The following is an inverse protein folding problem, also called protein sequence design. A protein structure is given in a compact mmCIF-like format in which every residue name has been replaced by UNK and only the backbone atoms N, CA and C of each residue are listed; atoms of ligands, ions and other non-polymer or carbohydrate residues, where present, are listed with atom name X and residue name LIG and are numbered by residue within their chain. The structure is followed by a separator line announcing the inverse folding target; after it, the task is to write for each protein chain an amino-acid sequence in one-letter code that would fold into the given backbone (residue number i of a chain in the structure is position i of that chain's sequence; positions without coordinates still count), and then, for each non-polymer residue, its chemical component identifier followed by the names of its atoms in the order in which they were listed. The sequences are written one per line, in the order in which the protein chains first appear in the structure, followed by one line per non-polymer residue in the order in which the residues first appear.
data_IF_314338633987
#
_entry.id   IF_314338633987
#
_cell.length_a   1.000
_cell.length_b   1.000
_cell.length_c   1.000
_cell.angle_alpha   90.00
_cell.angle_beta   90.00
_cell.angle_gamma   90.00
#
_symmetry.space_group_name_H-M   'P 1'
#
loop_
_entity.id
_entity.type
_entity.pdbx_description
1 polymer ?
#
# COMPACT_ATOMS: atom_id res chain seq x y z
N UNK A 1 -12.15 -16.20 -52.09
CA UNK A 1 -10.86 -16.54 -53.24
C UNK A 1 -10.11 -15.43 -52.90
N UNK A 2 -8.58 -15.56 -53.05
CA UNK A 2 -7.50 -15.33 -53.65
C UNK A 2 -7.26 -13.65 -53.40
N UNK A 3 -5.98 -12.87 -52.85
CA UNK A 3 -4.55 -13.00 -53.20
C UNK A 3 -4.12 -11.72 -52.34
N UNK A 4 -3.14 -12.08 -51.38
CA UNK A 4 -1.69 -11.99 -51.35
C UNK A 4 -0.71 -10.96 -51.84
N UNK A 5 -0.11 -10.40 -50.71
CA UNK A 5 1.72 -10.01 -51.76
C UNK A 5 1.66 -9.01 -50.15
N UNK A 6 2.53 -9.42 -49.72
CA UNK A 6 4.53 -9.71 -49.15
C UNK A 6 5.64 -9.00 -49.26
N UNK A 7 5.71 -9.04 -48.22
CA UNK A 7 7.29 -8.95 -47.63
C UNK A 7 8.40 -8.15 -48.68
N UNK A 8 9.39 -6.79 -47.79
CA UNK A 8 10.71 -7.19 -48.49
C UNK A 8 11.04 -5.66 -48.18
N UNK A 9 12.43 -5.20 -47.41
CA UNK A 9 13.71 -6.00 -47.46
C UNK A 9 14.25 -5.00 -46.57
N UNK A 10 15.24 -5.85 -45.59
CA UNK A 10 16.79 -5.75 -45.16
C UNK A 10 16.97 -4.38 -45.10
N UNK A 11 18.55 -3.53 -44.49
CA UNK A 11 19.78 -4.28 -44.18
C UNK A 11 20.01 -3.40 -43.25
N UNK A 12 20.89 -4.33 -42.08
CA UNK A 12 21.66 -3.73 -41.33
C UNK A 12 22.83 -2.59 -41.57
N UNK A 13 23.14 -1.56 -40.85
CA UNK A 13 24.70 -1.03 -41.52
C UNK A 13 24.92 -0.58 -40.01
N UNK A 14 26.49 -0.88 -39.98
CA UNK A 14 27.18 -0.99 -38.63
C UNK A 14 28.07 0.82 -38.23
N UNK A 15 27.98 0.47 -36.70
CA UNK A 15 28.71 1.55 -36.27
C UNK A 15 30.54 2.45 -37.28
N UNK A 16 30.49 3.80 -37.00
CA UNK A 16 31.80 4.09 -36.20
C UNK A 16 31.91 6.01 -36.56
N UNK A 17 31.98 5.91 -35.41
CA UNK A 17 33.04 7.32 -35.03
C UNK A 17 32.37 8.48 -34.82
N UNK A 18 32.49 9.44 -33.72
CA UNK A 18 33.71 10.90 -33.44
C UNK A 18 33.00 12.12 -34.30
N UNK A 19 32.83 12.90 -33.52
CA UNK A 19 32.90 14.53 -33.86
C UNK A 19 32.16 14.92 -32.62
N UNK A 20 32.72 15.59 -31.44
CA UNK A 20 32.38 16.57 -30.69
C UNK A 20 31.35 17.43 -31.21
N UNK A 21 30.15 17.75 -30.58
CA UNK A 21 29.43 18.94 -29.80
C UNK A 21 29.31 18.66 -28.08
N UNK A 22 29.98 19.64 -27.57
CA UNK A 22 30.22 19.86 -26.33
C UNK A 22 28.42 19.17 -25.35
N UNK A 23 28.48 18.02 -24.56
CA UNK A 23 27.72 18.07 -23.59
C UNK A 23 28.57 18.52 -22.71
N UNK A 24 27.71 19.92 -22.11
CA UNK A 24 27.74 20.17 -21.00
C UNK A 24 27.38 19.74 -20.11
N UNK A 25 28.42 19.01 -19.17
CA UNK A 25 27.71 18.03 -17.55
C UNK A 25 26.85 19.00 -17.09
N UNK A 26 25.68 19.43 -16.91
CA UNK A 26 25.15 19.89 -16.08
C UNK A 26 25.14 18.77 -14.98
N UNK A 27 25.76 18.25 -13.82
CA UNK A 27 25.87 18.40 -12.49
C UNK A 27 24.37 19.13 -12.15
N UNK A 28 23.04 18.63 -12.81
CA UNK A 28 21.82 18.59 -12.50
C UNK A 28 21.88 18.00 -10.65
N UNK A 29 22.29 18.94 -10.21
CA UNK A 29 22.45 19.31 -8.63
C UNK A 29 20.84 19.22 -7.94
N UNK A 30 20.69 17.62 -7.86
CA UNK A 30 19.73 16.65 -7.77
C UNK A 30 19.60 17.38 -6.15
N UNK A 31 18.55 17.70 -5.59
CA UNK A 31 18.67 17.99 -3.66
C UNK A 31 18.29 16.85 -3.14
N UNK A 32 19.31 16.80 -2.67
CA UNK A 32 19.70 15.63 -1.81
C UNK A 32 18.44 15.41 -0.95
N UNK A 33 17.75 13.78 -1.99
CA UNK A 33 16.66 13.25 -1.67
C UNK A 33 17.15 12.22 -0.27
N UNK A 34 16.43 12.93 1.06
CA UNK A 34 16.76 12.11 2.10
C UNK A 34 16.54 10.49 1.98
N UNK A 35 17.67 9.78 1.44
CA UNK A 35 17.61 8.23 1.18
C UNK A 35 16.55 7.40 1.68
N UNK A 36 15.93 7.85 3.23
CA UNK A 36 15.73 7.19 4.04
C UNK A 36 13.79 7.93 3.59
N UNK A 37 13.64 8.91 3.52
CA UNK A 37 12.10 9.57 2.95
C UNK A 37 10.79 8.87 2.41
N UNK A 38 11.24 7.50 1.85
CA UNK A 38 10.39 6.94 1.08
C UNK A 38 9.67 5.89 2.15
N UNK A 39 10.64 4.83 2.97
CA UNK A 39 10.49 4.34 4.10
C UNK A 39 9.72 5.13 5.37
N UNK A 40 9.93 6.64 5.77
CA UNK A 40 8.98 7.49 6.21
C UNK A 40 7.64 7.23 5.61
N UNK A 41 7.19 7.96 4.19
CA UNK A 41 6.14 7.81 3.88
C UNK A 41 5.13 7.10 3.94
N UNK A 42 5.92 5.45 3.44
CA UNK A 42 5.73 4.12 3.94
C UNK A 42 5.02 3.49 5.34
N UNK A 43 5.92 4.27 6.30
CA UNK A 43 5.78 4.11 8.20
C UNK A 43 3.95 5.33 8.08
N UNK A 44 4.25 6.07 7.58
CA UNK A 44 3.24 7.36 7.23
C UNK A 44 2.12 6.32 6.71
N UNK A 45 1.16 6.29 5.79
CA UNK A 45 0.78 6.14 5.38
C UNK A 45 0.30 4.74 5.49
N UNK A 46 1.06 3.77 6.28
CA UNK A 46 0.66 2.23 7.02
C UNK A 46 0.25 2.67 8.18
N UNK A 47 0.14 3.69 9.16
CA UNK A 47 -0.17 4.67 10.24
C UNK A 47 -1.40 5.31 9.82
N UNK A 48 -1.66 5.80 9.60
CA UNK A 48 -3.05 6.10 8.91
C UNK A 48 -3.57 4.92 7.96
N UNK A 49 -3.12 3.97 7.53
CA UNK A 49 -4.26 3.10 7.07
C UNK A 49 -4.80 2.38 8.25
N UNK A 50 -3.97 1.88 9.33
CA UNK A 50 -4.21 1.48 10.75
C UNK A 50 -5.12 2.37 11.68
N UNK A 51 -5.11 3.18 11.58
CA UNK A 51 -5.98 4.63 12.09
C UNK A 51 -7.53 3.97 11.13
N UNK A 52 -7.97 4.01 10.14
CA UNK A 52 -8.55 4.12 9.28
C UNK A 52 -9.59 2.47 9.79
N UNK A 53 -8.57 1.70 9.73
CA UNK A 53 -9.72 0.54 9.81
C UNK A 53 -9.68 -0.08 11.36
N UNK A 54 -9.15 0.58 12.06
CA UNK A 54 -9.27 0.59 13.72
C UNK A 54 -10.52 1.45 14.07
N UNK A 55 -11.11 2.42 13.27
CA UNK A 55 -12.43 3.03 13.31
C UNK A 55 -13.22 2.06 12.72
N UNK A 56 -12.93 1.62 11.48
CA UNK A 56 -14.46 0.52 11.09
C UNK A 56 -14.38 -0.56 11.74
N UNK A 57 -12.98 -1.09 12.80
CA UNK A 57 -13.97 -2.00 14.10
C UNK A 57 -14.31 -1.21 14.94
N UNK A 58 -13.77 -0.22 15.45
CA UNK A 58 -14.91 0.32 16.09
C UNK A 58 -16.22 0.34 16.12
N UNK A 59 -16.82 0.98 15.01
CA UNK A 59 -18.21 0.90 14.00
C UNK A 59 -18.72 -0.83 13.79
N UNK A 60 -18.14 -1.78 13.55
CA UNK A 60 -18.41 -2.91 13.71
C UNK A 60 -18.47 -3.63 15.24
N UNK A 61 -18.06 -3.17 15.87
CA UNK A 61 -18.69 -3.35 17.41
C UNK A 61 -19.81 -2.91 17.45
N UNK A 62 -19.90 -1.51 17.41
CA UNK A 62 -21.53 -0.92 17.59
C UNK A 62 -22.60 -1.58 16.59
N UNK A 63 -22.12 -2.48 15.84
CA UNK A 63 -23.23 -2.84 14.71
C UNK A 63 -23.41 -4.24 15.72
N UNK A 64 -22.61 -4.64 16.12
CA UNK A 64 -22.95 -6.29 16.78
C UNK A 64 -23.66 -5.58 18.33
N UNK A 65 -23.49 -4.90 18.71
CA UNK A 65 -24.55 -4.62 19.76
C UNK A 65 -25.82 -4.21 19.50
N UNK A 66 -26.13 -3.17 18.67
CA UNK A 66 -27.08 -2.55 17.71
C UNK A 66 -28.46 -4.13 17.37
N UNK A 67 -27.10 -5.11 16.59
CA UNK A 67 -28.12 -6.45 16.14
C UNK A 67 -28.30 -7.25 17.50
N UNK A 68 -27.65 -7.29 18.15
CA UNK A 68 -27.44 -7.95 19.74
C UNK A 68 -29.13 -7.30 20.35
N UNK A 69 -29.33 -6.27 20.63
CA UNK A 69 -30.59 -5.44 20.63
C UNK A 69 -32.12 -5.72 19.92
N UNK A 70 -31.72 -5.56 18.78
CA UNK A 70 -32.62 -6.21 17.63
C UNK A 70 -33.08 -7.89 17.68
N UNK A 71 -32.36 -8.62 18.30
CA UNK A 71 -32.17 -10.02 18.39
C UNK A 71 -33.02 -10.07 19.75
N UNK A 72 -32.80 -8.98 20.73
CA UNK A 72 -33.64 -9.07 22.38
C UNK A 72 -35.06 -8.34 22.51
N UNK A 73 -35.43 -7.65 21.41
CA UNK A 73 -36.50 -6.76 20.65
C UNK A 73 -37.60 -7.93 19.90
N UNK A 74 -36.92 -8.52 19.23
CA UNK A 74 -37.82 -9.25 17.86
C UNK A 74 -38.03 -10.52 18.76
N UNK A 75 -39.68 -10.79 18.69
CA UNK A 75 -40.67 -11.64 19.38
C UNK A 75 -40.30 -13.05 18.85
N UNK A 76 -40.94 -13.48 17.64
CA UNK A 76 -41.27 -14.67 17.15
C UNK A 76 -40.89 -14.65 15.69
N UNK A 77 -40.72 -15.92 15.07
CA UNK A 77 -41.00 -16.25 14.13
C UNK A 77 -39.74 -15.74 12.66
N UNK A 78 -40.35 -15.39 11.85
CA UNK A 78 -39.10 -14.87 10.48
C UNK A 78 -38.49 -13.41 11.57
N UNK A 79 -39.03 -12.73 11.76
CA UNK A 79 -38.41 -11.60 12.38
C UNK A 79 -36.93 -12.09 13.35
N UNK A 80 -37.42 -12.36 14.31
CA UNK A 80 -36.36 -13.27 15.51
C UNK A 80 -35.47 -14.31 14.35
N UNK A 81 -35.67 -14.70 13.19
CA UNK A 81 -34.67 -15.26 12.48
C UNK A 81 -33.88 -14.78 12.01
N UNK A 82 -34.26 -13.44 11.24
CA UNK A 82 -33.57 -12.71 10.39
C UNK A 82 -33.30 -11.44 11.45
N UNK A 83 -33.44 -11.24 12.29
CA UNK A 83 -32.38 -10.31 13.55
C UNK A 83 -31.52 -11.55 13.86
N UNK A 84 -31.16 -12.96 14.02
CA UNK A 84 -30.25 -13.59 14.66
C UNK A 84 -29.31 -13.77 12.95
N UNK A 85 -30.21 -13.82 12.01
CA UNK A 85 -28.95 -13.81 11.12
C UNK A 85 -28.08 -12.45 11.07
N UNK A 86 -28.78 -11.51 10.89
CA UNK A 86 -28.34 -9.72 10.73
C UNK A 86 -27.06 -9.95 11.81
N UNK A 87 -27.70 -10.37 12.97
CA UNK A 87 -26.24 -10.72 14.42
C UNK A 87 -25.06 -11.47 13.97
N UNK A 88 -25.20 -12.54 13.08
CA UNK A 88 -24.12 -13.98 12.68
C UNK A 88 -23.09 -12.90 11.57
N UNK A 89 -24.10 -11.84 10.92
CA UNK A 89 -23.19 -11.49 9.53
C UNK A 89 -22.69 -10.08 10.17
N UNK A 90 -23.04 -9.67 10.96
CA UNK A 90 -22.58 -8.35 11.81
C UNK A 90 -20.86 -9.21 12.71
N UNK A 91 -21.28 -10.12 13.26
CA UNK A 91 -19.95 -11.11 14.04
C UNK A 91 -18.93 -11.32 12.85
N UNK A 92 -19.38 -12.04 11.55
CA UNK A 92 -18.47 -12.24 10.86
C UNK A 92 -18.13 -10.97 10.30
N UNK A 93 -18.62 -9.74 10.07
CA UNK A 93 -17.96 -8.96 9.28
C UNK A 93 -17.05 -8.08 10.05
N UNK A 94 -17.35 -8.10 11.76
CA UNK A 94 -16.50 -7.43 12.78
C UNK A 94 -15.10 -8.64 12.92
N UNK A 95 -15.24 -9.88 12.56
CA UNK A 95 -14.16 -10.74 12.55
C UNK A 95 -13.32 -10.22 11.28
N UNK A 96 -13.72 -10.26 10.44
CA UNK A 96 -13.18 -10.11 9.17
C UNK A 96 -12.02 -8.88 9.27
N UNK A 97 -13.02 -7.81 9.91
CA UNK A 97 -12.09 -6.20 10.31
C UNK A 97 -10.95 -6.55 11.13
N UNK A 98 -11.14 -7.51 12.15
CA UNK A 98 -10.04 -7.59 13.28
C UNK A 98 -8.76 -8.33 12.56
N UNK A 99 -8.82 -8.84 11.27
CA UNK A 99 -7.75 -9.72 10.82
C UNK A 99 -7.35 -8.59 10.06
N UNK A 100 -7.91 -8.18 9.51
CA UNK A 100 -7.62 -6.91 8.69
C UNK A 100 -6.72 -5.95 9.39
N UNK A 101 -7.11 -5.46 10.12
CA UNK A 101 -6.85 -4.78 11.86
C UNK A 101 -5.20 -5.00 12.24
N UNK A 102 -5.45 -6.67 12.16
CA UNK A 102 -3.69 -7.55 12.29
C UNK A 102 -2.88 -7.30 11.34
N UNK A 103 -3.33 -7.75 9.95
CA UNK A 103 -2.49 -7.32 9.31
C UNK A 103 -2.08 -6.07 8.98
N UNK A 104 -2.52 -4.99 9.16
CA UNK A 104 -2.10 -3.73 8.82
C UNK A 104 -1.45 -3.10 10.40
N UNK A 105 -1.15 -3.87 11.44
CA UNK A 105 -0.40 -3.78 12.62
C UNK A 105 0.73 -4.72 11.86
N UNK A 106 1.00 -5.57 11.29
CA UNK A 106 1.78 -6.58 10.59
C UNK A 106 2.98 -5.50 9.76
N UNK A 107 2.03 -4.67 8.89
CA UNK A 107 2.30 -3.97 7.73
C UNK A 107 3.61 -2.93 8.33
N UNK A 108 2.81 -2.44 9.57
CA UNK A 108 2.87 -1.23 9.94
C UNK A 108 4.62 -1.41 10.62
N UNK A 109 4.57 -2.82 11.74
CA UNK A 109 5.98 -3.45 11.96
C UNK A 109 7.16 -3.44 11.09
N UNK A 110 6.52 -4.12 10.16
CA UNK A 110 7.86 -4.09 8.91
C UNK A 110 8.18 -2.73 8.00
N UNK A 111 7.09 -1.80 8.05
CA UNK A 111 7.41 -0.64 7.41
C UNK A 111 8.41 0.06 8.56
N UNK A 112 8.36 -0.15 9.77
CA UNK A 112 8.97 0.63 10.95
C UNK A 112 10.89 -0.31 10.56
N UNK A 113 10.57 -1.41 10.65
CA UNK A 113 12.10 -2.02 10.54
C UNK A 113 12.51 -2.05 9.49
N UNK A 114 12.12 -1.59 8.04
CA UNK A 114 12.88 -1.26 6.91
C UNK A 114 13.21 0.18 6.92
N UNK A 115 12.08 1.38 8.02
CA UNK A 115 12.75 2.71 8.11
C UNK A 115 13.91 2.24 9.12
N UNK A 116 13.99 1.56 10.18
CA UNK A 116 15.32 1.36 10.82
C UNK A 116 16.54 1.02 10.43
N UNK A 117 16.42 0.05 9.33
CA UNK A 117 17.42 -0.37 8.40
C UNK A 117 17.98 0.49 7.87
N UNK A 118 16.79 1.32 7.35
CA UNK A 118 17.44 2.62 6.11
C UNK A 118 18.72 3.76 7.12
N UNK A 119 17.81 3.67 7.86
CA UNK A 119 18.56 4.89 8.77
C UNK A 119 20.14 4.57 9.36
N UNK A 120 20.22 3.08 10.01
CA UNK A 120 21.43 2.52 9.99
C UNK A 120 22.40 2.40 9.46
N UNK A 121 21.65 2.54 8.02
CA UNK A 121 22.92 2.24 6.83
C UNK A 121 23.35 3.31 6.27
N UNK A 122 22.76 4.59 6.42
CA UNK A 122 23.24 5.84 6.36
C UNK A 122 24.33 6.23 7.10
N UNK A 123 25.99 5.92 5.81
CA UNK A 123 27.14 6.56 6.86
C UNK A 123 26.93 7.87 7.42
N UNK A 124 27.52 8.45 8.58
CA UNK A 124 27.74 9.42 9.17
C UNK A 124 28.04 10.09 7.70
N UNK A 125 27.19 11.39 7.70
CA UNK A 125 28.05 12.60 6.75
C UNK A 125 29.13 12.83 6.87
N UNK A 126 30.43 12.35 6.28
CA UNK A 126 31.40 12.41 6.20
C UNK A 126 31.99 13.72 5.36
N UNK A 127 32.28 14.70 6.76
CA UNK A 127 32.56 15.99 6.31
C UNK A 127 33.54 16.36 5.21
N UNK A 128 32.74 17.48 4.52
CA UNK A 128 34.20 17.75 3.29
C UNK A 128 34.96 18.09 3.68
N UNK A 129 36.45 17.67 3.46
CA UNK A 129 37.74 17.92 3.82
C UNK A 129 37.62 19.72 3.64
N UNK A 130 38.43 20.44 4.13
CA UNK A 130 38.70 21.94 4.46
C UNK A 130 39.58 22.43 3.18
#
# INVERSE_FOLDING_TARGET
MTLTTRLAGVVASAAIALAAFGATASADEVPPTDPCAQQQAKVDKATEALARVTAVFARQQERVEAAKEDVAEATAGQEKADARKALADARQAKTETKVTKRAQQQRLAKATERLTTCQAEQPPATEAPA
#
